data_IF_434363447244
#
_entry.id   IF_434363447244
#
_cell.length_a   1.000
_cell.length_b   1.000
_cell.length_c   1.000
_cell.angle_alpha   90.00
_cell.angle_beta   90.00
_cell.angle_gamma   90.00
#
_symmetry.space_group_name_H-M   'P 1'
#
loop_
_entity.id
_entity.type
_entity.pdbx_description
1 polymer ?
#
# COMPACT_ATOMS: atom_id res chain seq x y z
N UNK A 1 -34.39 38.72 -41.33
CA UNK A 1 -33.62 37.48 -41.32
C UNK A 1 -32.46 37.94 -40.03
N UNK A 2 -33.47 37.90 -38.80
CA UNK A 2 -32.90 37.42 -37.27
C UNK A 2 -31.73 38.20 -36.46
N UNK A 3 -31.46 39.14 -35.66
CA UNK A 3 -31.04 39.89 -34.68
C UNK A 3 -30.70 38.42 -33.73
N UNK A 4 -29.42 38.03 -33.45
CA UNK A 4 -28.88 36.65 -32.11
C UNK A 4 -28.75 37.29 -31.36
N UNK A 5 -29.19 36.96 -30.03
CA UNK A 5 -29.41 37.84 -29.44
C UNK A 5 -28.00 37.80 -28.14
N UNK A 6 -27.36 38.50 -27.56
CA UNK A 6 -26.23 38.97 -26.91
C UNK A 6 -26.69 37.96 -25.45
N UNK A 7 -27.72 37.56 -25.16
CA UNK A 7 -27.99 37.05 -23.88
C UNK A 7 -27.39 35.22 -24.19
N UNK A 8 -27.67 34.96 -25.50
CA UNK A 8 -26.84 33.39 -26.07
C UNK A 8 -25.52 32.86 -25.77
N UNK A 9 -24.59 34.81 -26.13
CA UNK A 9 -23.15 34.20 -25.99
C UNK A 9 -22.55 33.86 -24.32
N UNK A 10 -23.80 34.41 -23.29
CA UNK A 10 -23.51 34.56 -21.91
C UNK A 10 -23.41 33.04 -21.40
N UNK A 11 -24.55 32.29 -22.07
CA UNK A 11 -24.65 31.03 -21.09
C UNK A 11 -23.43 30.21 -21.74
N UNK A 12 -23.22 30.28 -23.29
CA UNK A 12 -21.92 29.84 -23.15
C UNK A 12 -20.94 29.80 -22.89
N UNK A 13 -20.61 31.12 -22.49
CA UNK A 13 -19.37 31.39 -21.54
C UNK A 13 -19.46 30.58 -20.42
N UNK A 14 -20.53 30.20 -19.81
CA UNK A 14 -20.45 30.12 -18.60
C UNK A 14 -20.40 28.45 -18.40
N UNK A 15 -21.01 27.62 -19.52
CA UNK A 15 -20.98 26.19 -19.87
C UNK A 15 -19.71 25.85 -20.15
N UNK A 16 -18.58 26.91 -20.55
CA UNK A 16 -17.08 26.50 -21.10
C UNK A 16 -16.54 26.23 -19.54
N UNK A 17 -16.38 26.66 -18.33
CA UNK A 17 -15.92 27.01 -17.55
C UNK A 17 -16.03 26.44 -16.26
N UNK A 18 -16.85 25.30 -16.24
CA UNK A 18 -17.43 23.76 -15.91
C UNK A 18 -16.94 22.76 -16.45
N UNK A 19 -15.92 22.71 -17.26
CA UNK A 19 -15.62 21.42 -18.05
C UNK A 19 -14.42 21.10 -17.95
N UNK A 20 -13.46 21.57 -16.81
CA UNK A 20 -12.46 20.90 -16.73
C UNK A 20 -12.37 20.17 -15.50
N UNK A 21 -12.59 18.78 -15.86
CA UNK A 21 -12.43 17.79 -14.51
C UNK A 21 -11.13 17.63 -14.48
N UNK A 22 -10.53 18.03 -12.94
CA UNK A 22 -9.83 17.34 -12.33
C UNK A 22 -8.58 15.95 -12.92
N UNK A 23 -7.68 17.12 -13.88
CA UNK A 23 -6.40 16.49 -14.22
C UNK A 23 -5.23 16.77 -12.41
N UNK A 24 -5.77 16.83 -11.82
CA UNK A 24 -5.34 16.77 -10.10
C UNK A 24 -5.42 14.48 -10.33
N UNK A 25 -4.99 13.99 -11.14
CA UNK A 25 -5.19 12.70 -10.81
C UNK A 25 -3.21 12.67 -10.08
N UNK A 26 -3.79 12.02 -9.09
CA UNK A 26 -2.16 11.36 -8.20
C UNK A 26 -1.42 10.79 -9.36
N UNK A 27 -0.59 11.30 -9.83
CA UNK A 27 0.62 10.70 -10.76
C UNK A 27 1.42 9.80 -9.29
N UNK A 28 0.66 8.92 -8.68
CA UNK A 28 2.22 7.56 -8.39
C UNK A 28 2.59 7.40 -9.59
N UNK A 29 3.47 7.47 -9.90
CA UNK A 29 4.30 7.22 -10.90
C UNK A 29 4.35 5.34 -10.61
N UNK A 30 4.29 4.95 -11.40
CA UNK A 30 4.25 3.42 -10.97
C UNK A 30 4.54 2.97 -12.41
N UNK A 31 6.11 3.51 -12.56
CA UNK A 31 6.68 2.82 -13.74
C UNK A 31 7.12 1.73 -13.98
N UNK A 32 5.75 0.94 -15.30
CA UNK A 32 5.58 -0.55 -15.60
C UNK A 32 6.81 -1.02 -15.61
N UNK A 33 7.93 -0.65 -15.98
CA UNK A 33 9.17 -1.47 -16.98
C UNK A 33 10.56 -2.45 -15.96
N UNK A 34 10.36 -2.48 -14.94
CA UNK A 34 10.84 -3.16 -13.96
C UNK A 34 10.38 -3.78 -12.71
N UNK A 35 9.64 -4.82 -12.92
CA UNK A 35 9.24 -5.69 -11.96
C UNK A 35 10.21 -6.20 -11.09
N UNK A 36 10.64 -6.38 -10.28
CA UNK A 36 12.15 -6.82 -9.31
C UNK A 36 11.91 -8.31 -9.88
N UNK A 37 13.09 -8.81 -10.53
CA UNK A 37 13.03 -10.51 -10.87
C UNK A 37 13.47 -11.09 -9.39
N UNK A 38 12.34 -11.54 -8.92
CA UNK A 38 12.62 -12.40 -7.52
C UNK A 38 13.80 -13.22 -7.06
N UNK A 39 14.87 -12.87 -6.28
CA UNK A 39 16.01 -13.52 -5.97
C UNK A 39 15.53 -15.04 -6.17
N UNK A 40 16.42 -15.96 -6.13
CA UNK A 40 16.16 -17.34 -5.98
C UNK A 40 16.11 -17.84 -3.97
N UNK A 41 16.70 -17.20 -3.76
CA UNK A 41 17.10 -17.31 -2.02
C UNK A 41 16.10 -16.20 -1.48
N UNK A 42 14.84 -15.80 -2.21
CA UNK A 42 14.58 -14.80 -1.40
C UNK A 42 12.30 -15.60 -1.21
N UNK A 43 12.06 -15.67 -0.08
CA UNK A 43 10.86 -15.18 0.15
C UNK A 43 9.68 -14.28 -1.32
N UNK A 44 9.01 -14.95 -1.87
CA UNK A 44 8.48 -14.17 -2.74
C UNK A 44 7.41 -13.02 -2.23
N UNK A 45 7.63 -12.14 -2.91
CA UNK A 45 6.56 -10.69 -2.20
C UNK A 45 4.86 -11.23 -2.39
N UNK A 46 4.15 -10.59 -1.62
CA UNK A 46 3.09 -11.19 -1.18
C UNK A 46 2.88 -12.55 -0.83
N UNK A 47 3.93 -13.11 -0.12
CA UNK A 47 3.52 -14.57 0.74
C UNK A 47 2.93 -14.14 2.19
N UNK A 48 1.54 -14.45 2.31
CA UNK A 48 1.59 -14.48 3.77
C UNK A 48 2.38 -15.46 4.85
N UNK A 49 2.86 -14.98 5.84
CA UNK A 49 3.46 -15.83 6.52
C UNK A 49 2.91 -16.15 8.36
N UNK A 50 2.30 -16.81 8.80
CA UNK A 50 2.28 -17.12 9.58
C UNK A 50 3.27 -16.71 11.26
N UNK A 51 2.94 -16.40 11.84
CA UNK A 51 3.63 -15.79 13.13
C UNK A 51 2.71 -15.82 14.16
N UNK A 52 3.35 -16.82 15.28
CA UNK A 52 2.88 -16.69 16.93
C UNK A 52 3.55 -15.65 17.58
N UNK A 53 2.45 -14.47 18.15
CA UNK A 53 3.67 -13.97 18.73
C UNK A 53 3.58 -14.63 20.74
N UNK A 54 4.91 -14.08 20.71
CA UNK A 54 5.51 -14.24 21.88
C UNK A 54 5.51 -13.39 23.12
N UNK A 55 4.87 -12.12 22.88
CA UNK A 55 4.20 -11.15 23.71
C UNK A 55 2.93 -10.85 23.31
N UNK A 56 2.15 -10.34 24.43
CA UNK A 56 0.98 -9.76 24.36
C UNK A 56 0.73 -8.60 23.86
N UNK A 57 0.08 -8.56 22.73
CA UNK A 57 -0.51 -6.81 22.41
C UNK A 57 -1.90 -6.33 22.80
N UNK A 58 -1.47 -5.49 23.88
CA UNK A 58 -2.87 -4.69 24.17
C UNK A 58 -2.43 -3.50 24.02
N UNK A 59 -3.35 -2.91 23.32
CA UNK A 59 -3.45 -1.41 22.56
C UNK A 59 -3.44 -0.55 23.99
N UNK A 60 -4.07 -1.00 24.86
CA UNK A 60 -4.15 0.01 26.45
C UNK A 60 -3.24 -0.02 27.02
N UNK A 61 -2.33 -0.82 26.53
CA UNK A 61 -0.24 -0.59 27.34
C UNK A 61 0.38 -0.25 26.52
N UNK A 62 -0.01 -0.30 25.00
CA UNK A 62 1.34 -0.53 24.06
C UNK A 62 2.01 0.95 24.03
N UNK A 63 3.13 0.99 23.34
CA UNK A 63 3.42 2.74 22.88
C UNK A 63 3.64 2.51 22.04
N UNK A 64 3.71 3.56 20.70
CA UNK A 64 4.67 3.67 19.97
C UNK A 64 5.96 3.28 20.11
N UNK A 65 6.54 2.28 18.97
CA UNK A 65 7.45 2.25 19.04
C UNK A 65 7.86 1.22 20.11
N UNK A 66 7.10 0.31 20.70
CA UNK A 66 7.52 -0.82 21.26
C UNK A 66 7.83 -1.95 20.45
N UNK A 67 8.95 -2.31 21.26
CA UNK A 67 9.59 -3.47 20.08
C UNK A 67 8.54 -5.19 21.12
N UNK A 68 8.22 -5.73 20.21
CA UNK A 68 8.26 -7.13 20.30
C UNK A 68 8.43 -8.16 19.37
N UNK A 69 8.67 -9.46 19.87
CA UNK A 69 8.92 -10.91 19.42
C UNK A 69 7.61 -11.46 18.75
N UNK A 70 7.91 -12.41 18.08
CA UNK A 70 7.13 -13.58 17.15
C UNK A 70 8.08 -14.78 16.83
N UNK A 71 7.37 -15.65 16.36
CA UNK A 71 8.12 -16.41 16.06
C UNK A 71 7.26 -17.28 14.77
N UNK A 72 7.85 -17.59 13.73
CA UNK A 72 7.59 -18.18 12.36
C UNK A 72 6.74 -19.71 13.06
N UNK A 73 5.40 -20.19 12.83
CA UNK A 73 4.80 -21.26 12.65
C UNK A 73 4.93 -22.25 11.85
N UNK A 74 5.26 -21.81 10.49
CA UNK A 74 5.89 -23.26 9.99
C UNK A 74 7.10 -22.46 9.25
N UNK A 75 7.03 -23.77 7.77
CA UNK A 75 8.78 -23.86 7.48
C UNK A 75 8.33 -22.68 6.16
N UNK A 76 8.51 -22.26 5.66
CA UNK A 76 9.14 -21.14 4.86
C UNK A 76 10.31 -21.42 3.79
N UNK A 77 9.79 -22.30 2.64
CA UNK A 77 11.20 -22.17 1.54
C UNK A 77 10.51 -21.73 0.34
N UNK A 78 12.05 -21.12 0.39
CA UNK A 78 12.34 -20.42 -0.90
C UNK A 78 12.11 -20.88 -2.76
N UNK A 79 12.11 -20.45 -3.37
CA UNK A 79 12.21 -21.36 -4.86
C UNK A 79 13.52 -22.04 -5.07
N UNK A 80 15.06 -21.71 -4.76
CA UNK A 80 15.84 -22.39 -4.17
C UNK A 80 15.97 -23.21 -3.58
N UNK A 81 14.96 -23.68 -3.13
CA UNK A 81 14.31 -24.99 -1.85
C UNK A 81 15.23 -24.45 -0.02
N UNK A 82 15.80 -23.13 -0.26
CA UNK A 82 16.33 -22.57 1.33
C UNK A 82 15.34 -22.66 2.15
N UNK A 83 15.37 -22.96 2.98
CA UNK A 83 14.36 -23.00 4.00
C UNK A 83 14.04 -22.18 5.52
N UNK A 84 13.47 -20.97 5.76
CA UNK A 84 13.46 -20.34 7.26
C UNK A 84 12.26 -21.54 7.99
N UNK A 85 13.20 -22.15 9.04
CA UNK A 85 12.54 -23.19 9.86
C UNK A 85 11.24 -22.10 10.75
N UNK A 86 10.18 -23.13 11.11
CA UNK A 86 9.40 -22.91 12.08
C UNK A 86 10.00 -22.38 13.33
N UNK A 87 10.10 -21.87 14.43
CA UNK A 87 10.26 -21.08 15.43
C UNK A 87 11.50 -20.39 15.50
N UNK A 88 11.79 -20.07 14.27
CA UNK A 88 12.71 -18.68 14.32
C UNK A 88 12.09 -17.54 14.20
N UNK A 89 12.93 -16.70 14.88
CA UNK A 89 12.52 -15.07 15.94
C UNK A 89 12.23 -14.31 15.03
N UNK A 90 11.25 -13.60 14.67
CA UNK A 90 10.85 -12.28 14.08
C UNK A 90 11.08 -10.97 15.24
N UNK A 91 11.62 -9.48 15.06
CA UNK A 91 11.40 -8.46 15.66
C UNK A 91 10.56 -7.98 15.32
N UNK A 92 9.48 -7.44 15.65
CA UNK A 92 8.38 -6.05 15.04
C UNK A 92 9.04 -4.49 16.29
N UNK A 93 8.38 -3.72 16.32
CA UNK A 93 8.07 -2.59 16.46
C UNK A 93 6.18 -2.10 16.62
N UNK A 94 5.46 -1.58 17.45
CA UNK A 94 4.55 -0.88 17.09
C UNK A 94 4.63 0.66 16.72
N UNK A 95 3.68 0.69 15.08
CA UNK A 95 4.04 1.67 14.18
C UNK A 95 2.99 2.79 14.95
N UNK A 96 1.97 2.75 15.64
CA UNK A 96 0.96 3.90 16.38
C UNK A 96 0.20 2.82 17.33
N UNK A 97 -0.91 3.63 18.01
CA UNK A 97 -1.55 2.75 18.66
C UNK A 97 -2.62 4.01 18.58
N UNK A 98 -4.19 3.80 18.52
CA UNK A 98 -5.05 4.06 18.62
C UNK A 98 -5.85 3.76 19.65
#
# INVERSE_FOLDING_TARGET
>A
MTRLGSRQLWCVSLLLLAALPVLAQDSREHDPLIAPIPLPNAIPEGQTILLRLNDNLDTSKMKQGQRFTAKVAEDLVAPNGATIRHGQKVWGHVSSVE
#
